data_IF_290550653256
#
_entry.id   IF_290550653256
#
_cell.length_a   1.000
_cell.length_b   1.000
_cell.length_c   1.000
_cell.angle_alpha   90.00
_cell.angle_beta   90.00
_cell.angle_gamma   90.00
#
_symmetry.space_group_name_H-M   'P 1'
#
loop_
_entity.id
_entity.type
_entity.pdbx_description
1 polymer ?
#
# COMPACT_ATOMS: atom_id res chain seq x y z
N UNK A 1 30.70 -54.24 44.08
CA UNK A 1 30.41 -54.26 45.61
C UNK A 1 29.07 -54.35 45.54
N UNK A 2 28.10 -55.37 46.26
CA UNK A 2 27.12 -56.12 46.59
C UNK A 2 25.75 -54.64 46.65
N UNK A 3 24.59 -55.29 46.54
CA UNK A 3 23.87 -56.76 46.96
C UNK A 3 22.50 -56.24 46.67
N UNK A 4 21.98 -57.20 46.09
CA UNK A 4 20.15 -57.01 46.17
C UNK A 4 19.95 -57.79 47.44
N UNK A 5 18.49 -58.43 47.92
CA UNK A 5 17.19 -58.23 47.20
C UNK A 5 15.57 -58.24 48.01
N UNK A 6 15.08 -58.24 47.75
CA UNK A 6 13.85 -59.04 47.24
C UNK A 6 12.88 -58.63 48.80
N UNK A 7 11.23 -58.42 48.80
CA UNK A 7 10.47 -58.75 48.73
C UNK A 7 9.10 -58.05 48.11
N UNK A 8 8.15 -58.96 47.83
CA UNK A 8 6.61 -59.11 47.39
C UNK A 8 5.72 -58.85 48.69
N UNK A 9 4.94 -58.59 48.65
CA UNK A 9 3.47 -59.07 48.26
C UNK A 9 2.50 -58.08 49.01
N UNK A 10 1.30 -58.36 48.24
CA UNK A 10 -0.26 -58.29 47.88
C UNK A 10 -0.65 -57.63 49.80
N UNK A 11 -1.57 -56.69 49.59
CA UNK A 11 -2.67 -57.15 49.88
C UNK A 11 -4.13 -55.54 49.73
N UNK A 12 -5.23 -55.62 49.11
CA UNK A 12 -6.46 -55.10 49.76
C UNK A 12 -6.89 -53.24 49.24
N UNK A 13 -7.66 -53.12 48.34
CA UNK A 13 -8.85 -52.82 48.09
C UNK A 13 -8.96 -51.20 48.73
N UNK A 14 -9.90 -50.64 47.56
CA UNK A 14 -11.12 -49.43 47.89
C UNK A 14 -10.66 -48.54 48.36
N UNK A 15 -10.67 -46.68 48.38
CA UNK A 15 -11.83 -46.27 47.88
C UNK A 15 -11.45 -45.07 47.27
N UNK A 16 -11.57 -44.69 45.80
CA UNK A 16 -11.94 -43.06 45.61
C UNK A 16 -11.61 -42.83 44.03
N UNK A 17 -13.11 -43.22 43.16
CA UNK A 17 -14.20 -42.00 43.23
C UNK A 17 -13.89 -40.88 42.28
N UNK A 18 -14.10 -41.09 41.08
CA UNK A 18 -13.91 -39.79 39.78
C UNK A 18 -12.85 -38.77 39.40
N UNK A 19 -12.84 -39.36 38.73
CA UNK A 19 -11.80 -38.18 37.16
C UNK A 19 -12.16 -39.04 36.14
N UNK A 20 -12.53 -38.71 34.85
CA UNK A 20 -12.79 -38.79 34.05
C UNK A 20 -14.08 -39.13 32.89
N UNK A 21 -15.35 -37.86 33.25
CA UNK A 21 -16.19 -37.47 31.90
C UNK A 21 -15.62 -36.35 31.34
N UNK A 22 -14.71 -37.22 29.66
CA UNK A 22 -14.40 -36.49 28.63
C UNK A 22 -13.54 -37.79 27.72
N UNK A 23 -14.84 -38.03 26.76
CA UNK A 23 -14.36 -38.32 25.24
C UNK A 23 -13.99 -39.57 25.29
N UNK A 24 -15.27 -40.86 25.76
CA UNK A 24 -14.92 -42.07 24.95
C UNK A 24 -15.23 -42.27 23.65
N UNK A 25 -14.21 -41.94 22.62
CA UNK A 25 -13.78 -41.85 21.13
C UNK A 25 -14.62 -43.96 21.65
N UNK A 26 -15.96 -44.10 20.69
CA UNK A 26 -16.60 -45.12 20.64
C UNK A 26 -15.80 -45.81 19.84
N UNK A 27 -15.34 -46.71 20.84
CA UNK A 27 -14.74 -48.08 20.62
C UNK A 27 -15.87 -49.05 19.61
N UNK A 28 -16.58 -48.51 18.12
CA UNK A 28 -17.32 -49.03 17.76
C UNK A 28 -17.09 -50.57 17.00
N UNK A 29 -17.08 -51.76 17.63
CA UNK A 29 -16.73 -53.23 16.69
C UNK A 29 -17.28 -53.60 17.59
N UNK A 30 -18.63 -53.84 16.99
CA UNK A 30 -19.18 -54.74 17.67
C UNK A 30 -20.23 -55.24 16.76
N UNK A 31 -21.02 -56.95 16.97
CA UNK A 31 -21.82 -57.24 15.66
C UNK A 31 -23.34 -56.79 15.85
N UNK A 32 -24.04 -55.99 15.24
CA UNK A 32 -25.02 -55.91 14.76
C UNK A 32 -25.94 -56.21 15.03
N UNK A 33 -27.29 -56.38 15.46
CA UNK A 33 -28.62 -57.14 15.55
C UNK A 33 -29.80 -56.35 14.31
N UNK A 34 -29.30 -56.52 12.75
CA UNK A 34 -29.98 -55.93 11.99
C UNK A 34 -31.15 -56.84 11.93
N UNK A 35 -32.38 -56.01 11.87
CA UNK A 35 -33.93 -56.54 11.72
C UNK A 35 -33.96 -57.33 10.22
N UNK A 36 -33.26 -56.67 9.35
CA UNK A 36 -32.97 -57.34 7.68
C UNK A 36 -31.40 -57.68 7.69
N UNK A 37 -31.35 -58.75 6.74
CA UNK A 37 -29.93 -59.24 5.93
C UNK A 37 -29.39 -58.01 5.39
N UNK A 38 -28.14 -57.96 5.77
CA UNK A 38 -27.33 -56.73 4.59
C UNK A 38 -26.91 -57.44 3.26
N UNK A 39 -27.74 -57.20 2.17
CA UNK A 39 -27.58 -57.64 0.93
C UNK A 39 -26.57 -57.21 -0.28
N UNK A 40 -25.80 -56.44 0.11
CA UNK A 40 -24.53 -55.49 -0.54
C UNK A 40 -23.49 -56.40 -0.41
N UNK A 41 -23.40 -57.73 -0.76
CA UNK A 41 -22.70 -58.79 -0.94
C UNK A 41 -21.23 -59.10 0.85
N UNK A 42 -20.48 -59.66 0.26
CA UNK A 42 -19.44 -59.99 1.38
C UNK A 42 -19.20 -58.78 2.23
N UNK A 43 -18.79 -57.61 1.61
CA UNK A 43 -18.31 -56.34 2.45
C UNK A 43 -19.49 -55.49 2.99
N UNK A 44 -20.41 -56.14 2.78
CA UNK A 44 -21.55 -55.25 3.38
C UNK A 44 -22.40 -55.64 4.86
N UNK A 45 -21.70 -55.46 6.11
CA UNK A 45 -21.50 -55.90 7.56
C UNK A 45 -22.31 -54.77 8.65
N UNK A 46 -23.31 -55.81 9.35
CA UNK A 46 -24.69 -55.40 9.61
C UNK A 46 -23.66 -55.18 11.09
N UNK A 47 -23.61 -53.65 11.33
CA UNK A 47 -22.73 -53.19 12.38
C UNK A 47 -23.78 -52.89 13.63
N UNK A 48 -23.41 -52.34 14.92
CA UNK A 48 -24.04 -52.29 16.05
C UNK A 48 -24.45 -50.50 15.79
N UNK A 49 -23.34 -49.92 15.51
CA UNK A 49 -23.42 -48.60 15.02
C UNK A 49 -22.64 -47.86 13.65
N UNK A 50 -23.71 -47.39 12.61
CA UNK A 50 -22.83 -47.67 11.29
C UNK A 50 -23.15 -46.17 11.60
N UNK A 51 -21.83 -45.57 10.20
CA UNK A 51 -21.62 -43.96 10.62
C UNK A 51 -22.79 -43.33 9.53
N UNK A 52 -23.31 -42.44 10.22
CA UNK A 52 -23.98 -41.55 8.93
C UNK A 52 -23.25 -41.17 7.76
N UNK A 53 -21.89 -41.16 7.83
CA UNK A 53 -20.86 -40.54 6.81
C UNK A 53 -21.04 -41.95 5.43
N UNK A 54 -22.00 -42.21 4.59
CA UNK A 54 -21.94 -43.36 3.60
C UNK A 54 -20.64 -43.28 2.81
N UNK A 55 -19.63 -43.73 2.81
CA UNK A 55 -18.95 -43.71 1.33
C UNK A 55 -19.39 -44.23 0.68
N UNK A 56 -19.99 -43.53 -0.75
CA UNK A 56 -20.46 -44.07 -1.76
C UNK A 56 -19.57 -43.76 -3.09
N UNK A 57 -19.74 -44.48 -4.18
CA UNK A 57 -19.36 -44.04 -5.59
C UNK A 57 -19.19 -42.95 -6.11
N UNK A 58 -20.27 -42.01 -5.83
CA UNK A 58 -20.25 -40.78 -6.07
C UNK A 58 -20.07 -39.67 -5.02
N UNK A 59 -19.72 -40.21 -3.54
CA UNK A 59 -18.89 -39.59 -2.73
C UNK A 59 -18.07 -40.17 -2.10
N UNK A 60 -16.73 -40.86 -2.93
CA UNK A 60 -15.71 -41.39 -1.75
C UNK A 60 -15.17 -41.03 -0.29
N UNK A 61 -15.67 -39.73 -0.10
CA UNK A 61 -15.00 -39.16 1.24
C UNK A 61 -16.28 -38.94 2.20
N UNK A 62 -17.58 -39.19 1.90
CA UNK A 62 -19.05 -39.29 2.52
C UNK A 62 -19.14 -38.32 3.53
N UNK A 63 -18.40 -37.00 2.44
CA UNK A 63 -19.10 -35.86 3.13
C UNK A 63 -19.05 -35.09 4.56
N UNK A 64 -19.87 -34.50 5.08
CA UNK A 64 -19.67 -34.10 6.67
C UNK A 64 -20.52 -35.23 7.41
N UNK A 65 -19.68 -35.86 8.04
CA UNK A 65 -20.34 -36.86 8.97
C UNK A 65 -20.94 -36.01 10.52
N UNK A 66 -22.53 -36.30 10.61
CA UNK A 66 -22.54 -36.03 12.51
C UNK A 66 -22.22 -37.28 13.29
N UNK A 67 -21.58 -36.32 14.78
CA UNK A 67 -21.36 -37.79 15.56
C UNK A 67 -21.92 -38.63 15.56
N UNK A 68 -23.26 -38.65 15.94
CA UNK A 68 -24.65 -39.85 15.68
C UNK A 68 -24.21 -41.01 14.87
N UNK A 69 -24.80 -42.30 15.25
CA UNK A 69 -24.93 -43.59 14.41
C UNK A 69 -26.10 -43.97 14.33
N UNK A 70 -26.26 -44.80 13.00
CA UNK A 70 -27.44 -45.88 12.85
C UNK A 70 -27.21 -46.97 13.40
N UNK A 71 -27.85 -47.33 14.13
CA UNK A 71 -27.83 -48.03 15.47
C UNK A 71 -28.37 -49.62 14.46
N UNK A 72 -27.52 -51.07 14.75
CA UNK A 72 -28.05 -52.07 14.02
C UNK A 72 -28.36 -52.24 12.55
N UNK A 73 -27.22 -50.83 12.38
CA UNK A 73 -27.40 -51.05 10.08
C UNK A 73 -26.38 -51.53 9.89
N UNK A 74 -26.65 -51.95 8.55
CA UNK A 74 -25.45 -52.09 7.03
C UNK A 74 -24.63 -51.21 6.59
N UNK A 75 -23.17 -51.43 7.25
CA UNK A 75 -22.16 -50.44 6.85
C UNK A 75 -21.34 -51.41 5.91
N UNK A 76 -20.83 -50.71 4.73
CA UNK A 76 -19.87 -51.26 4.03
C UNK A 76 -18.02 -51.41 4.72
N UNK A 77 -17.68 -52.62 4.26
CA UNK A 77 -16.13 -52.53 5.19
C UNK A 77 -15.18 -51.38 4.74
N UNK A 78 -14.70 -50.92 5.85
CA UNK A 78 -13.53 -50.07 5.42
C UNK A 78 -12.47 -50.50 3.91
N UNK A 79 -12.82 -49.58 3.54
CA UNK A 79 -11.64 -49.40 1.79
C UNK A 79 -13.05 -49.76 0.76
N UNK A 80 -14.36 -50.11 1.12
CA UNK A 80 -15.19 -50.29 0.16
C UNK A 80 -16.31 -49.17 -0.08
N UNK A 81 -16.82 -48.67 -0.84
CA UNK A 81 -17.73 -47.83 -1.11
C UNK A 81 -19.00 -48.60 -1.76
N UNK A 82 -20.50 -47.84 -1.24
CA UNK A 82 -21.29 -48.60 -1.49
C UNK A 82 -22.12 -47.66 -3.38
N UNK A 83 -22.29 -48.49 -3.86
CA UNK A 83 -22.55 -48.38 -5.11
C UNK A 83 -23.95 -48.22 -5.70
N UNK A 84 -24.31 -47.44 -6.39
CA UNK A 84 -25.75 -47.22 -6.76
C UNK A 84 -26.54 -48.23 -6.93
N UNK A 85 -26.49 -49.20 -7.27
CA UNK A 85 -27.12 -50.89 -7.20
C UNK A 85 -27.27 -51.52 -5.49
N UNK A 86 -26.80 -50.73 -4.02
CA UNK A 86 -26.58 -51.34 -3.14
C UNK A 86 -25.25 -51.91 -3.09
N UNK A 87 -24.13 -52.63 -3.70
CA UNK A 87 -23.03 -53.13 -3.62
C UNK A 87 -22.17 -52.65 -2.55
N UNK A 88 -20.96 -53.36 -2.08
CA UNK A 88 -20.05 -52.85 -1.64
C UNK A 88 -18.90 -53.18 -2.28
N UNK A 89 -18.38 -52.15 -3.01
CA UNK A 89 -17.15 -52.28 -4.19
C UNK A 89 -16.23 -51.89 -3.45
N UNK A 90 -15.17 -52.33 -4.16
CA UNK A 90 -13.33 -51.38 -4.05
C UNK A 90 -13.62 -50.04 -4.86
N UNK A 91 -13.22 -49.02 -4.57
CA UNK A 91 -12.94 -47.69 -5.36
C UNK A 91 -12.32 -47.66 -6.46
N UNK A 92 -11.71 -48.82 -7.26
CA UNK A 92 -12.13 -49.05 -8.67
C UNK A 92 -12.35 -49.77 -9.72
N UNK A 93 -13.60 -50.35 -8.91
CA UNK A 93 -15.04 -50.66 -9.35
C UNK A 93 -15.83 -49.75 -9.36
N UNK A 94 -15.36 -48.91 -9.22
CA UNK A 94 -16.98 -47.67 -9.32
C UNK A 94 -16.91 -47.25 -11.04
N UNK A 95 -17.93 -46.85 -11.23
CA UNK A 95 -18.48 -45.96 -12.81
C UNK A 95 -17.14 -45.07 -12.57
N UNK A 96 -16.39 -44.76 -13.85
CA UNK A 96 -15.37 -43.68 -13.62
C UNK A 96 -16.30 -42.54 -14.26
N UNK A 97 -16.72 -42.14 -13.29
CA UNK A 97 -17.48 -40.52 -13.75
C UNK A 97 -16.62 -39.70 -14.50
N UNK A 98 -16.49 -39.38 -15.66
CA UNK A 98 -15.24 -38.53 -16.19
C UNK A 98 -15.69 -36.77 -15.64
N UNK A 99 -15.71 -36.43 -15.20
CA UNK A 99 -16.12 -35.20 -14.42
C UNK A 99 -16.84 -34.38 -15.44
N UNK A 100 -17.54 -33.91 -15.76
CA UNK A 100 -17.84 -32.60 -15.90
C UNK A 100 -17.10 -31.91 -16.99
N UNK A 101 -17.06 -31.95 -18.39
CA UNK A 101 -16.29 -31.45 -19.28
C UNK A 101 -16.78 -29.83 -19.11
N UNK A 102 -15.74 -29.13 -19.06
CA UNK A 102 -15.61 -27.28 -18.31
C UNK A 102 -16.30 -26.78 -19.51
N UNK A 103 -17.89 -26.07 -19.01
CA UNK A 103 -18.37 -25.31 -20.64
C UNK A 103 -17.42 -24.06 -20.61
N UNK A 104 -16.42 -24.19 -21.24
CA UNK A 104 -15.85 -22.54 -21.49
C UNK A 104 -16.57 -21.79 -22.69
N UNK A 105 -16.03 -20.93 -22.98
CA UNK A 105 -16.13 -20.02 -24.39
C UNK A 105 -14.77 -20.41 -25.22
N UNK A 106 -15.46 -20.73 -26.75
CA UNK A 106 -14.10 -20.86 -27.41
C UNK A 106 -12.69 -20.59 -27.26
N UNK A 107 -12.07 -21.12 -26.68
CA UNK A 107 -10.29 -20.54 -26.50
C UNK A 107 -9.82 -20.28 -28.26
N UNK A 108 -9.34 -19.26 -28.38
CA UNK A 108 -8.67 -19.14 -29.42
C UNK A 108 -6.97 -18.87 -29.41
N UNK A 109 -7.06 -18.64 -27.94
CA UNK A 109 -5.15 -18.26 -28.20
C UNK A 109 -4.09 -19.42 -28.83
N UNK A 110 -4.73 -20.38 -29.11
CA UNK A 110 -3.75 -21.39 -30.49
C UNK A 110 -4.10 -22.50 -29.31
N UNK A 111 -2.77 -23.58 -29.93
CA UNK A 111 -3.00 -24.98 -29.21
C UNK A 111 -2.51 -25.01 -27.72
N UNK A 112 -1.92 -23.83 -27.17
CA UNK A 112 -1.61 -24.53 -25.85
C UNK A 112 -2.30 -23.36 -25.01
N UNK A 113 -3.61 -22.50 -25.84
CA UNK A 113 -4.70 -21.94 -24.62
C UNK A 113 -6.02 -23.47 -24.37
N UNK A 114 -6.22 -23.64 -23.10
CA UNK A 114 -6.80 -24.87 -22.76
C UNK A 114 -8.04 -24.11 -21.93
N UNK A 115 -9.18 -24.71 -21.90
CA UNK A 115 -10.43 -25.11 -21.09
C UNK A 115 -10.10 -25.31 -19.81
N UNK A 116 -9.93 -24.55 -18.55
CA UNK A 116 -10.31 -25.01 -17.61
C UNK A 116 -11.39 -24.55 -16.20
N UNK A 117 -11.86 -25.76 -15.42
CA UNK A 117 -12.67 -25.19 -14.89
C UNK A 117 -12.13 -24.66 -13.63
N UNK A 118 -11.11 -24.23 -13.38
CA UNK A 118 -10.48 -23.25 -12.11
C UNK A 118 -9.22 -22.72 -12.62
N UNK A 119 -9.38 -21.42 -13.13
CA UNK A 119 -8.02 -20.77 -13.84
C UNK A 119 -7.78 -19.83 -12.68
N UNK A 120 -7.11 -19.09 -13.27
CA UNK A 120 -6.11 -18.06 -12.47
C UNK A 120 -6.59 -16.74 -12.54
N UNK A 121 -7.27 -15.74 -11.42
CA UNK A 121 -7.46 -14.48 -11.83
C UNK A 121 -5.51 -13.58 -12.10
N UNK A 122 -4.93 -14.49 -12.18
CA UNK A 122 -3.61 -13.36 -12.83
C UNK A 122 -2.49 -14.48 -13.84
N UNK A 123 -3.62 -14.84 -15.04
CA UNK A 123 -2.56 -15.12 -15.96
C UNK A 123 -1.29 -14.24 -16.63
N UNK A 124 -0.25 -15.44 -16.76
CA UNK A 124 0.83 -15.25 -17.34
C UNK A 124 0.90 -14.42 -18.63
N UNK A 125 1.42 -13.22 -18.73
CA UNK A 125 1.31 -12.50 -19.92
C UNK A 125 3.16 -12.51 -20.49
N UNK A 126 3.05 -12.28 -21.82
CA UNK A 126 4.65 -11.42 -22.49
C UNK A 126 5.46 -10.31 -21.08
N UNK A 127 4.37 -9.66 -21.08
CA UNK A 127 4.90 -8.36 -19.99
C UNK A 127 4.66 -8.57 -18.23
N UNK A 128 4.31 -9.93 -18.09
CA UNK A 128 4.26 -9.93 -17.11
C UNK A 128 4.29 -11.40 -16.91
N UNK A 129 5.24 -11.86 -16.76
CA UNK A 129 5.63 -13.72 -16.92
C UNK A 129 5.10 -14.37 -15.51
N UNK A 130 5.47 -13.60 -14.83
CA UNK A 130 5.44 -14.04 -13.09
C UNK A 130 5.06 -13.27 -12.48
N UNK A 131 3.66 -13.36 -12.28
CA UNK A 131 3.01 -12.37 -11.50
C UNK A 131 3.02 -12.72 -10.24
N UNK A 132 3.51 -11.77 -9.20
CA UNK A 132 3.62 -11.82 -7.74
C UNK A 132 2.39 -11.95 -6.84
N UNK A 133 1.52 -10.89 -6.63
CA UNK A 133 0.63 -11.17 -6.22
C UNK A 133 -0.57 -11.40 -6.46
N UNK A 134 -1.26 -13.06 -6.13
CA UNK A 134 -2.35 -13.56 -7.09
C UNK A 134 -3.31 -14.06 -5.98
N UNK A 135 -4.00 -13.36 -5.99
CA UNK A 135 -5.95 -14.18 -5.27
C UNK A 135 -5.73 -15.77 -6.01
N UNK A 136 -5.35 -16.46 -4.09
CA UNK A 136 -6.32 -17.83 -4.63
C UNK A 136 -8.00 -18.32 -5.08
N UNK A 137 -8.29 -17.15 -6.07
CA UNK A 137 -9.77 -17.60 -6.32
C UNK A 137 -10.07 -18.33 -7.77
N UNK A 138 -10.74 -19.16 -7.71
CA UNK A 138 -10.95 -19.59 -8.88
C UNK A 138 -11.90 -19.04 -9.73
N UNK A 139 -11.48 -19.39 -11.16
CA UNK A 139 -12.29 -18.47 -12.62
C UNK A 139 -12.66 -19.41 -12.79
N UNK A 140 -14.35 -19.85 -12.65
CA UNK A 140 -14.63 -20.65 -13.27
C UNK A 140 -14.84 -21.07 -14.50
N UNK A 141 -14.26 -22.37 -15.46
CA UNK A 141 -14.90 -22.51 -16.93
C UNK A 141 -13.98 -21.73 -18.06
N UNK A 142 -13.04 -21.06 -18.03
CA UNK A 142 -11.66 -20.28 -18.35
C UNK A 142 -10.70 -20.74 -19.31
N UNK A 143 -10.56 -20.15 -20.21
CA UNK A 143 -9.42 -20.51 -21.53
C UNK A 143 -7.88 -19.68 -20.78
N UNK A 144 -7.38 -20.88 -20.24
CA UNK A 144 -5.72 -20.23 -19.90
C UNK A 144 -4.92 -21.12 -20.55
N UNK A 145 -3.80 -19.86 -20.63
CA UNK A 145 -2.28 -20.84 -21.39
C UNK A 145 -1.79 -21.69 -20.18
N UNK A 146 -1.42 -22.81 -21.41
CA UNK A 146 -1.01 -24.22 -20.67
C UNK A 146 -0.05 -23.43 -19.52
N UNK A 147 0.98 -24.68 -18.43
CA UNK A 147 1.86 -24.21 -18.07
C UNK A 147 2.96 -24.18 -18.86
N UNK A 148 3.87 -23.22 -18.60
CA UNK A 148 4.92 -22.81 -19.34
C UNK A 148 4.90 -22.11 -20.34
N UNK A 149 3.76 -21.71 -20.68
CA UNK A 149 3.05 -20.88 -21.43
C UNK A 149 2.96 -19.36 -21.34
N UNK A 150 2.86 -18.56 -22.25
CA UNK A 150 2.35 -17.03 -21.02
C UNK A 150 1.72 -16.39 -22.34
N UNK A 151 0.63 -15.61 -22.12
CA UNK A 151 -0.33 -14.73 -23.26
C UNK A 151 0.13 -13.35 -23.86
N UNK A 152 0.47 -13.67 -25.29
CA UNK A 152 1.06 -12.86 -26.36
C UNK A 152 0.19 -11.66 -26.37
N UNK A 153 0.34 -10.37 -26.65
CA UNK A 153 -0.63 -9.47 -27.20
C UNK A 153 -1.51 -9.51 -27.66
N UNK A 154 -1.07 -10.38 -28.94
CA UNK A 154 -1.93 -11.16 -30.01
C UNK A 154 -3.27 -12.35 -29.19
N UNK A 155 -3.02 -12.14 -28.21
CA UNK A 155 -3.44 -12.96 -27.60
C UNK A 155 -3.52 -14.77 -27.52
N UNK A 156 -2.16 -15.29 -28.36
CA UNK A 156 -2.18 -16.54 -28.49
C UNK A 156 -1.08 -17.05 -26.98
N UNK A 157 -1.26 -18.11 -26.95
CA UNK A 157 0.12 -18.46 -25.83
C UNK A 157 0.72 -19.42 -26.49
N UNK A 158 2.30 -18.78 -25.97
CA UNK A 158 3.87 -18.87 -26.45
C UNK A 158 4.65 -19.10 -25.47
N UNK A 159 5.53 -19.78 -26.10
CA UNK A 159 7.18 -19.32 -25.18
C UNK A 159 7.21 -18.32 -24.88
N UNK A 160 7.61 -18.22 -23.22
CA UNK A 160 8.56 -16.95 -22.99
C UNK A 160 9.55 -16.05 -24.00
N UNK A 161 10.42 -16.70 -24.44
CA UNK A 161 11.34 -16.84 -25.33
C UNK A 161 10.92 -16.32 -27.09
N UNK A 162 9.30 -16.39 -27.06
CA UNK A 162 9.01 -16.09 -28.38
C UNK A 162 7.86 -14.93 -27.90
N UNK A 163 8.18 -14.47 -26.64
CA UNK A 163 7.48 -12.56 -26.29
C UNK A 163 8.26 -11.92 -27.40
N UNK A 164 7.49 -11.09 -28.15
CA UNK A 164 7.89 -9.94 -28.63
C UNK A 164 9.05 -9.07 -27.44
N UNK A 165 10.38 -8.93 -28.21
CA UNK A 165 11.20 -7.97 -27.66
C UNK A 165 10.61 -7.13 -27.50
N UNK A 166 9.63 -6.32 -26.35
CA UNK A 166 9.54 -5.02 -26.09
C UNK A 166 11.12 -4.63 -26.07
N UNK A 167 11.55 -3.75 -26.76
CA UNK A 167 12.55 -3.23 -27.44
C UNK A 167 11.85 -1.74 -26.54
N UNK A 168 13.10 -1.12 -25.40
CA UNK A 168 12.70 -0.02 -24.76
C UNK A 168 12.49 1.19 -25.82
N UNK A 169 11.72 1.92 -25.51
CA UNK A 169 10.84 3.04 -26.08
C UNK A 169 12.34 3.67 -26.54
N UNK A 170 12.27 4.20 -27.87
CA UNK A 170 13.38 4.94 -28.93
C UNK A 170 13.54 5.93 -27.94
N UNK A 171 14.99 6.15 -26.92
CA UNK A 171 14.68 7.13 -25.82
C UNK A 171 15.54 7.97 -26.94
N UNK A 172 14.61 9.32 -26.61
CA UNK A 172 14.65 10.42 -26.94
C UNK A 172 14.91 11.62 -26.44
N UNK A 173 15.97 11.67 -25.97
CA UNK A 173 16.46 12.97 -25.09
C UNK A 173 16.26 14.30 -26.10
N UNK A 174 15.87 15.06 -26.15
CA UNK A 174 15.12 16.15 -27.08
C UNK A 174 16.97 17.13 -26.90
N UNK A 175 16.85 17.77 -27.86
CA UNK A 175 18.30 18.42 -28.12
C UNK A 175 18.16 19.58 -27.12
N UNK A 176 19.37 19.69 -25.93
CA UNK A 176 19.31 20.49 -24.71
C UNK A 176 20.12 21.68 -25.50
N UNK A 177 19.62 22.83 -25.04
CA UNK A 177 20.24 24.19 -26.00
C UNK A 177 20.47 24.96 -24.60
N UNK A 178 20.59 24.80 -23.31
CA UNK A 178 20.85 25.56 -22.15
C UNK A 178 22.33 26.04 -22.28
N UNK A 179 22.57 25.47 -23.25
CA UNK A 179 24.89 25.79 -23.06
C UNK A 179 25.35 24.34 -22.42
N UNK A 180 26.63 24.50 -23.02
CA UNK A 180 27.39 23.24 -22.26
C UNK A 180 27.19 22.07 -20.80
N UNK A 181 26.65 23.38 -20.10
CA UNK A 181 26.05 22.67 -18.76
C UNK A 181 24.77 21.64 -18.98
N UNK A 182 24.09 22.28 -19.87
CA UNK A 182 22.56 21.36 -20.16
C UNK A 182 22.93 20.37 -20.67
N UNK A 183 22.96 19.16 -19.35
CA UNK A 183 22.37 17.67 -19.85
C UNK A 183 21.32 16.92 -20.05
N UNK A 184 21.29 16.57 -20.97
CA UNK A 184 19.97 15.20 -20.41
C UNK A 184 20.41 13.88 -19.91
N UNK A 185 19.31 13.94 -18.68
CA UNK A 185 19.23 13.28 -17.52
C UNK A 185 18.26 12.10 -18.18
N UNK A 186 18.05 10.94 -18.04
CA UNK A 186 17.42 9.61 -18.14
C UNK A 186 15.89 10.34 -16.87
N UNK A 187 16.74 10.80 -15.64
CA UNK A 187 15.86 10.77 -14.58
C UNK A 187 16.18 12.29 -13.86
N UNK A 188 15.54 13.32 -14.36
CA UNK A 188 15.39 14.72 -13.96
C UNK A 188 14.74 14.98 -12.93
N UNK A 189 14.82 15.94 -11.83
CA UNK A 189 14.43 16.44 -10.80
C UNK A 189 13.14 17.40 -11.28
N UNK A 190 12.10 16.85 -10.54
CA UNK A 190 10.87 17.87 -10.99
C UNK A 190 10.87 18.82 -10.23
N UNK A 191 11.66 19.72 -9.69
CA UNK A 191 11.98 21.15 -8.76
C UNK A 191 13.62 21.25 -9.68
N UNK A 192 13.96 21.38 -11.05
CA UNK A 192 15.11 21.90 -11.72
C UNK A 192 15.65 23.28 -10.80
N UNK A 193 16.72 23.38 -10.43
CA UNK A 193 17.22 24.27 -9.59
C UNK A 193 17.65 25.56 -11.21
N UNK A 194 16.66 26.37 -10.66
CA UNK A 194 17.16 28.09 -11.04
C UNK A 194 17.88 29.33 -10.58
N UNK A 195 17.57 30.00 -11.57
CA UNK A 195 18.70 32.00 -10.64
C UNK A 195 17.06 31.90 -9.73
N UNK A 196 16.00 31.95 -10.06
CA UNK A 196 14.75 32.07 -8.60
C UNK A 196 15.09 31.25 -7.36
N UNK A 197 15.20 29.82 -7.43
CA UNK A 197 15.23 28.67 -6.63
C UNK A 197 16.53 27.71 -6.71
N UNK A 198 17.73 28.38 -6.29
CA UNK A 198 19.03 27.41 -6.54
C UNK A 198 18.66 26.55 -5.70
N UNK A 199 18.47 26.62 -4.74
CA UNK A 199 17.84 25.15 -3.86
C UNK A 199 17.12 25.09 -3.15
N UNK A 200 16.24 24.20 -4.35
CA UNK A 200 14.55 24.04 -3.41
C UNK A 200 14.62 22.54 -2.31
N UNK A 201 14.33 23.01 -1.53
CA UNK A 201 13.87 22.61 -0.08
C UNK A 201 12.82 21.24 -0.47
N UNK A 202 11.69 21.02 -1.15
CA UNK A 202 10.74 20.42 -0.96
C UNK A 202 10.37 19.87 -2.93
N UNK A 203 10.64 18.25 -2.68
CA UNK A 203 10.55 17.95 -4.44
C UNK A 203 10.20 16.87 -4.12
N UNK A 204 9.41 16.46 -5.07
CA UNK A 204 8.67 15.45 -5.35
C UNK A 204 9.81 13.99 -5.42
N UNK A 205 10.12 12.77 -5.12
CA UNK A 205 10.81 11.61 -5.64
C UNK A 205 10.13 11.41 -7.46
N UNK A 206 9.73 12.28 -7.45
CA UNK A 206 9.63 11.72 -9.09
C UNK A 206 10.45 11.87 -10.42
N UNK A 207 10.40 10.98 -10.75
CA UNK A 207 11.95 10.95 -11.82
C UNK A 207 11.20 11.68 -12.96
N UNK A 208 11.66 12.82 -13.88
CA UNK A 208 10.92 12.93 -15.26
C UNK A 208 11.75 12.80 -16.00
N UNK A 209 11.47 12.04 -16.99
CA UNK A 209 12.43 10.66 -17.68
C UNK A 209 12.82 11.79 -18.96
N UNK A 210 13.94 11.84 -19.38
CA UNK A 210 14.62 11.90 -20.79
C UNK A 210 14.68 13.66 -20.77
N UNK A 211 15.01 14.27 -20.14
CA UNK A 211 14.74 15.62 -19.94
C UNK A 211 15.80 16.02 -19.74
N UNK A 212 16.39 17.57 -20.43
CA UNK A 212 17.40 17.94 -19.81
C UNK A 212 17.24 19.48 -19.00
N UNK A 213 18.81 19.05 -17.64
CA UNK A 213 18.86 19.42 -16.66
C UNK A 213 19.94 20.30 -16.60
N UNK A 214 20.34 21.09 -15.93
CA UNK A 214 21.41 21.63 -15.45
C UNK A 214 22.42 20.92 -14.57
N UNK A 215 23.77 21.00 -14.64
CA UNK A 215 24.74 19.94 -13.91
C UNK A 215 24.79 20.30 -12.79
N UNK A 216 25.14 19.32 -11.74
CA UNK A 216 25.27 19.97 -10.26
C UNK A 216 26.05 21.22 -10.03
N UNK A 217 26.06 21.97 -9.64
CA UNK A 217 26.81 23.74 -9.50
C UNK A 217 26.04 24.33 -10.39
N UNK A 218 25.40 24.60 -10.92
CA UNK A 218 24.73 25.40 -12.05
C UNK A 218 23.25 25.26 -12.30
N UNK A 219 22.30 26.28 -12.20
CA UNK A 219 21.29 26.73 -12.02
C UNK A 219 20.68 26.96 -13.67
N UNK A 220 19.52 27.62 -13.66
CA UNK A 220 18.76 27.47 -15.19
C UNK A 220 18.39 29.37 -14.91
N UNK A 221 19.05 29.95 -15.84
CA UNK A 221 18.64 31.46 -16.19
C UNK A 221 17.46 31.73 -16.69
N UNK A 222 16.85 33.03 -16.52
CA UNK A 222 15.45 33.13 -17.10
C UNK A 222 15.75 33.26 -18.85
N UNK A 223 16.96 33.48 -19.15
CA UNK A 223 17.28 32.93 -20.93
C UNK A 223 17.30 31.13 -21.10
N UNK A 224 16.95 30.70 -19.84
CA UNK A 224 17.04 29.50 -20.81
C UNK A 224 18.43 29.08 -20.60
N UNK A 225 19.74 29.30 -20.13
CA UNK A 225 20.92 28.69 -19.79
C UNK A 225 21.67 28.36 -19.18
N UNK A 226 22.29 27.32 -18.67
CA UNK A 226 22.80 26.51 -17.64
C UNK A 226 24.30 27.74 -16.82
N UNK A 227 23.73 28.52 -16.07
CA UNK A 227 24.85 29.55 -15.32
C UNK A 227 25.15 28.75 -14.00
N UNK A 228 26.44 29.66 -13.52
CA UNK A 228 26.33 29.26 -12.15
C UNK A 228 25.43 30.31 -11.30
N UNK A 229 24.94 30.29 -9.88
CA UNK A 229 24.11 30.81 -9.18
C UNK A 229 25.03 32.38 -9.66
N UNK A 230 26.05 32.46 -9.06
CA UNK A 230 26.87 34.07 -9.35
C UNK A 230 26.79 35.18 -10.18
N UNK A 231 26.36 34.17 -11.75
CA UNK A 231 25.97 34.59 -12.40
C UNK A 231 24.34 34.80 -12.67
N UNK A 232 24.02 34.76 -12.32
CA UNK A 232 22.76 34.83 -12.20
C UNK A 232 21.98 36.45 -12.32
N UNK A 233 20.79 37.00 -13.09
CA UNK A 233 20.94 38.34 -13.19
C UNK A 233 20.29 38.91 -11.66
N UNK A 234 21.24 39.66 -10.98
CA UNK A 234 20.38 40.22 -9.80
C UNK A 234 19.27 40.59 -10.86
N UNK A 235 18.35 39.61 -9.79
CA UNK A 235 16.70 40.68 -9.70
C UNK A 235 16.75 41.55 -8.80
N UNK A 236 17.02 42.70 -9.28
CA UNK A 236 16.33 43.82 -8.08
C UNK A 236 15.48 43.56 -7.33
N UNK A 237 14.83 43.77 -6.24
CA UNK A 237 13.33 43.27 -5.50
C UNK A 237 12.95 44.58 -6.69
N UNK A 238 11.61 43.62 -7.14
CA UNK A 238 10.88 43.99 -8.23
C UNK A 238 10.22 45.37 -7.06
N UNK A 239 10.11 46.71 -7.79
CA UNK A 239 9.86 47.88 -6.69
C UNK A 239 7.78 47.20 -6.39
N UNK A 240 7.94 46.47 -5.17
CA UNK A 240 6.51 46.01 -4.64
C UNK A 240 5.36 45.95 -5.52
N UNK A 241 4.94 44.77 -6.06
CA UNK A 241 3.88 44.72 -6.95
C UNK A 241 2.60 44.47 -6.12
N UNK A 242 2.45 45.03 -5.06
CA UNK A 242 1.04 45.53 -4.45
C UNK A 242 0.56 46.57 -4.67
N UNK A 243 -0.72 46.48 -5.74
CA UNK A 243 -1.07 47.87 -5.96
C UNK A 243 -1.80 48.66 -4.77
N UNK A 244 -2.00 48.12 -3.69
CA UNK A 244 -2.58 48.63 -2.30
C UNK A 244 -1.58 49.57 -1.28
N UNK A 245 -0.31 49.47 -1.66
CA UNK A 245 0.61 50.03 -0.77
C UNK A 245 1.11 50.93 -1.41
N UNK A 246 0.49 52.14 -0.30
CA UNK A 246 0.94 53.91 -0.52
C UNK A 246 2.82 53.84 -0.69
N UNK A 247 3.10 54.77 -1.73
CA UNK A 247 4.51 55.21 -1.55
C UNK A 247 4.88 56.00 -0.26
N UNK A 248 5.70 55.28 0.27
CA UNK A 248 6.66 55.72 2.13
C UNK A 248 7.56 56.51 1.61
N UNK A 249 7.58 57.49 2.36
CA UNK A 249 8.16 58.86 1.71
C UNK A 249 9.14 59.10 3.20
N UNK A 250 9.09 58.22 4.10
CA UNK A 250 10.05 58.49 5.57
C UNK A 250 11.62 58.45 5.30
N UNK A 251 11.93 58.16 4.40
CA UNK A 251 13.18 57.48 4.28
C UNK A 251 13.93 56.27 3.94
N UNK A 252 15.05 55.78 3.96
CA UNK A 252 15.16 54.65 3.30
C UNK A 252 15.25 53.23 5.04
N UNK A 253 14.31 53.76 5.60
CA UNK A 253 14.23 52.69 7.02
C UNK A 253 11.79 53.32 7.03
N UNK A 254 11.50 53.40 6.17
CA UNK A 254 9.97 53.60 5.73
C UNK A 254 9.48 52.32 4.96
N UNK A 255 9.43 51.15 5.10
CA UNK A 255 8.65 50.30 4.23
C UNK A 255 6.83 50.38 4.64
N UNK A 256 6.20 50.21 3.30
CA UNK A 256 4.96 49.50 3.33
C UNK A 256 4.85 48.16 3.41
N UNK A 257 4.05 47.56 4.76
CA UNK A 257 3.51 46.59 5.70
C UNK A 257 2.18 46.50 5.03
N UNK A 258 1.57 44.68 4.62
CA UNK A 258 0.40 44.10 4.21
C UNK A 258 -0.49 44.74 5.86
N UNK A 259 0.00 44.30 6.87
CA UNK A 259 -0.19 44.53 8.27
C UNK A 259 0.41 45.42 9.19
N UNK A 260 0.48 46.47 9.23
CA UNK A 260 1.02 47.57 10.22
C UNK A 260 0.32 47.57 11.73
N UNK A 261 0.96 48.53 12.59
CA UNK A 261 0.42 48.48 13.98
C UNK A 261 -0.42 49.93 14.00
N UNK A 262 -1.33 49.69 14.22
CA UNK A 262 -2.57 50.97 14.99
C UNK A 262 -1.39 51.53 15.95
N UNK A 263 -0.43 51.49 16.74
CA UNK A 263 0.65 52.27 17.56
C UNK A 263 1.87 52.66 17.05
N UNK A 264 2.03 52.91 15.76
CA UNK A 264 3.26 52.78 15.48
C UNK A 264 4.31 54.00 16.03
N UNK A 265 5.66 53.42 16.17
CA UNK A 265 6.61 54.14 17.21
C UNK A 265 6.57 55.56 16.80
N UNK A 266 6.46 56.74 17.89
CA UNK A 266 6.92 57.92 17.27
C UNK A 266 7.35 58.81 18.24
N UNK A 267 8.16 59.29 18.01
CA UNK A 267 8.81 60.40 18.40
C UNK A 267 8.02 61.66 19.66
N UNK A 268 8.17 61.17 21.16
CA UNK A 268 7.59 61.85 21.99
C UNK A 268 6.36 61.44 22.57
N UNK A 269 6.34 59.91 21.99
CA UNK A 269 5.32 59.17 22.30
C UNK A 269 5.80 57.84 23.30
N UNK A 270 4.85 57.59 24.57
CA UNK A 270 5.70 56.30 25.24
C UNK A 270 5.89 55.22 24.67
N UNK A 271 6.54 54.34 25.08
CA UNK A 271 7.04 52.45 24.60
C UNK A 271 6.06 51.66 25.00
N UNK A 272 5.39 52.39 25.93
CA UNK A 272 4.80 51.60 26.93
C UNK A 272 3.53 51.18 26.00
N UNK A 273 3.15 51.83 25.35
CA UNK A 273 1.48 51.89 25.01
C UNK A 273 0.92 50.59 24.82
N UNK A 274 -0.16 50.27 25.16
CA UNK A 274 -1.25 49.25 25.03
C UNK A 274 -1.64 49.18 24.16
N UNK A 275 -1.22 48.68 23.10
CA UNK A 275 -1.97 48.66 21.61
C UNK A 275 -2.86 47.96 21.39
N UNK A 276 -4.27 48.20 20.99
CA UNK A 276 -5.17 47.42 20.75
C UNK A 276 -4.44 46.44 19.08
N UNK A 277 -4.53 45.33 19.04
CA UNK A 277 -3.99 44.28 18.33
C UNK A 277 -4.52 44.20 16.63
N UNK A 278 -5.02 45.26 16.32
CA UNK A 278 -5.55 45.38 15.13
C UNK A 278 -4.52 45.90 14.21
N UNK A 279 -5.21 44.70 13.04
CA UNK A 279 -4.39 45.05 11.59
C UNK A 279 -4.49 46.51 10.80
N UNK A 280 -3.94 47.51 10.85
CA UNK A 280 -3.94 48.36 9.73
C UNK A 280 -3.51 48.06 8.14
N UNK A 281 -4.25 47.77 7.31
CA UNK A 281 -3.73 46.82 6.19
C UNK A 281 -3.25 48.13 5.43
N UNK A 282 -1.87 47.67 4.72
CA UNK A 282 -1.25 48.40 3.73
C UNK A 282 -0.88 49.93 3.93
N UNK A 283 -0.24 49.93 5.11
CA UNK A 283 0.69 50.99 5.94
C UNK A 283 1.92 51.12 5.58
N UNK A 284 2.47 52.31 5.79
CA UNK A 284 3.91 52.64 5.98
C UNK A 284 4.49 52.84 7.32
N UNK A 285 5.24 52.07 7.33
CA UNK A 285 5.64 51.73 9.19
C UNK A 285 7.02 51.80 9.15
N UNK A 286 8.03 52.77 10.08
CA UNK A 286 9.28 52.43 10.55
C UNK A 286 9.80 50.50 10.78
N UNK A 287 10.65 50.93 10.30
CA UNK A 287 11.98 49.57 10.68
C UNK A 287 11.93 49.29 12.06
N UNK A 288 11.80 48.11 12.48
CA UNK A 288 12.40 47.69 13.86
C UNK A 288 13.71 48.56 14.43
N UNK A 289 13.22 49.19 15.56
CA UNK A 289 14.79 49.96 15.88
C UNK A 289 14.02 51.87 15.99
N UNK A 290 13.65 52.06 14.52
CA UNK A 290 13.39 53.09 14.08
C UNK A 290 11.86 53.66 14.85
N UNK A 291 11.83 55.09 15.00
CA UNK A 291 10.66 55.83 15.28
C UNK A 291 10.25 57.03 14.28
N UNK A 292 9.13 57.45 13.86
CA UNK A 292 8.83 58.69 13.11
C UNK A 292 9.07 59.88 13.71
N UNK A 293 9.77 60.54 12.87
CA UNK A 293 10.18 61.80 13.55
C UNK A 293 9.09 63.08 13.23
N UNK A 294 9.31 64.33 13.63
CA UNK A 294 8.78 65.13 13.17
C UNK A 294 8.61 65.57 11.71
N UNK A 295 9.80 65.11 10.74
CA UNK A 295 9.52 65.25 9.70
C UNK A 295 8.81 64.19 9.21
N UNK A 296 7.73 63.54 9.49
CA UNK A 296 7.54 62.09 8.73
C UNK A 296 8.92 60.82 8.19
N UNK A 297 10.39 61.04 8.96
CA UNK A 297 11.44 60.63 8.24
C UNK A 297 11.47 59.34 9.71
N UNK A 298 11.80 58.32 9.03
CA UNK A 298 12.30 57.28 10.24
C UNK A 298 13.31 57.29 10.74
N UNK A 299 13.68 57.68 12.03
CA UNK A 299 14.84 57.83 12.63
C UNK A 299 14.76 56.63 14.24
N UNK A 300 16.24 57.22 14.70
CA UNK A 300 16.56 56.70 15.74
C UNK A 300 15.69 57.33 16.87
N UNK A 301 15.39 56.10 17.87
CA UNK A 301 14.75 57.27 19.20
C UNK A 301 15.91 58.30 19.63
N UNK A 302 17.16 57.63 19.89
CA UNK A 302 17.76 58.76 20.40
C UNK A 302 17.98 60.07 20.01
N UNK A 303 17.48 60.64 18.33
CA UNK A 303 17.38 61.13 17.58
C UNK A 303 16.16 62.37 17.49
N UNK A 304 15.42 61.85 18.04
CA UNK A 304 14.09 62.54 18.64
C UNK A 304 14.64 64.05 19.04
N UNK A 305 13.70 65.19 18.76
CA UNK A 305 13.95 66.16 19.36
C UNK A 305 13.74 65.97 20.93
N UNK A 306 14.45 66.30 21.76
CA UNK A 306 14.57 66.39 23.05
C UNK A 306 13.85 67.55 23.49
N UNK A 307 12.86 67.49 24.30
CA UNK A 307 11.42 68.81 24.75
C UNK A 307 12.36 69.86 25.43
N UNK A 308 12.63 70.72 25.13
CA UNK A 308 13.08 71.91 25.85
C UNK A 308 11.87 72.18 26.98
N UNK A 309 12.08 71.92 28.19
CA UNK A 309 11.41 72.43 28.92
C UNK A 309 11.74 74.06 29.41
N UNK A 310 10.96 75.06 28.54
CA UNK A 310 11.06 76.46 28.62
C UNK A 310 11.07 77.05 30.33
N UNK A 311 12.15 77.09 31.27
CA UNK A 311 12.27 77.50 32.30
C UNK A 311 11.60 78.57 32.46
N UNK A 312 10.63 79.73 32.49
CA UNK A 312 10.12 80.62 33.10
C UNK A 312 11.04 81.16 33.74
N UNK A 313 12.03 82.51 33.34
CA UNK A 313 12.43 83.12 33.82
C UNK A 313 12.05 84.38 34.65
N UNK A 314 11.65 84.26 35.84
CA UNK A 314 11.18 85.60 36.47
C UNK A 314 11.93 86.57 36.46
N UNK A 315 11.38 87.40 35.61
CA UNK A 315 11.88 88.88 35.68
C UNK A 315 11.32 89.67 36.68
N UNK A 316 12.34 90.00 37.40
CA UNK A 316 11.96 91.03 38.96
C UNK A 316 11.15 92.30 39.07
#
# INVERSE_FOLDING_TARGET
MMNSPLKNSLFTIAIVASIITLGQCCSHSGIGNCSKPCTGGPADLCVACASYCVKTCEDPTGGGCIPECNENACECMEGFLRASNGQCVLPFQCPQIEPPKPQCPVCTGGVHDKCVECGTDCPKTCENPNPQACTKRCNLNVCQCEEGYVRAPDGECVLPSQCPLIEPPIRQCPICTGGIHDKCVECGSDCPRTCKNPNPQVCTLRCNVDVCECEEGYVRAPNGQCVLQSQCPVIDPVPNPDPQCPICTGGPHDHCTSCGSACAPACGKPTDIACAAVCLENVCQCDDGYVRGPNNQCILRSQCPKKCHRKRTHVG
#
